data_IF_836460143483
#
_entry.id   IF_836460143483
#
_cell.length_a   1.000
_cell.length_b   1.000
_cell.length_c   1.000
_cell.angle_alpha   90.00
_cell.angle_beta   90.00
_cell.angle_gamma   90.00
#
_symmetry.space_group_name_H-M   'P 1'
#
loop_
_entity.id
_entity.type
_entity.pdbx_description
1 polymer ?
#
# COMPACT_ATOMS: atom_id res chain seq x y z
N UNK A 1 35.80 4.13 7.39
CA UNK A 1 34.65 4.37 8.17
C UNK A 1 33.70 4.16 7.73
N UNK A 2 32.98 3.94 8.76
CA UNK A 2 31.47 3.01 8.13
C UNK A 2 30.49 4.41 7.81
N UNK A 3 29.56 4.07 6.96
CA UNK A 3 28.70 4.91 6.12
C UNK A 3 27.54 6.03 7.08
N UNK A 4 27.39 5.60 8.50
CA UNK A 4 26.98 6.35 9.31
C UNK A 4 27.71 7.29 10.07
N UNK A 5 29.37 8.07 10.11
CA UNK A 5 29.91 8.68 10.97
C UNK A 5 29.71 10.14 10.44
N UNK A 6 29.34 11.10 11.40
CA UNK A 6 29.43 12.43 10.59
C UNK A 6 30.25 13.04 11.01
N UNK A 7 30.47 14.09 10.32
CA UNK A 7 32.15 14.77 10.43
C UNK A 7 31.89 16.02 11.32
N UNK A 8 33.70 16.55 11.49
CA UNK A 8 33.27 17.38 12.68
C UNK A 8 32.67 18.74 12.04
N UNK A 9 32.89 18.52 10.91
CA UNK A 9 32.63 20.23 10.80
C UNK A 9 30.63 19.96 10.55
N UNK A 10 29.80 19.06 10.49
CA UNK A 10 28.93 18.88 9.85
C UNK A 10 28.02 18.81 11.29
N UNK A 11 28.61 18.15 12.62
CA UNK A 11 28.00 17.94 13.20
C UNK A 11 26.69 18.53 14.22
N UNK A 12 27.13 19.60 14.31
CA UNK A 12 25.97 20.47 15.25
C UNK A 12 25.21 20.55 14.40
N UNK A 13 24.95 20.83 12.63
CA UNK A 13 23.81 21.18 11.58
C UNK A 13 23.01 19.72 11.75
N UNK A 14 23.55 18.47 11.77
CA UNK A 14 23.10 17.13 11.20
C UNK A 14 22.31 17.06 12.57
N UNK A 15 23.11 17.51 13.86
CA UNK A 15 22.06 17.17 15.31
C UNK A 15 20.75 17.95 15.06
N UNK A 16 21.24 19.17 15.00
CA UNK A 16 20.00 20.38 14.87
C UNK A 16 18.81 19.68 13.66
N UNK A 17 19.00 19.54 12.77
CA UNK A 17 17.97 18.66 11.54
C UNK A 17 17.54 17.61 12.04
N UNK A 18 17.92 16.83 12.77
CA UNK A 18 17.54 15.56 13.76
C UNK A 18 16.67 16.21 14.31
N UNK A 19 17.16 16.96 15.57
CA UNK A 19 15.80 17.67 16.57
C UNK A 19 14.87 18.46 16.07
N UNK A 20 14.71 19.07 14.92
CA UNK A 20 13.91 19.76 14.06
C UNK A 20 13.31 18.61 13.69
N UNK A 21 13.67 17.79 13.00
CA UNK A 21 12.84 16.79 12.40
C UNK A 21 11.71 15.77 13.35
N UNK A 22 12.31 15.16 14.70
CA UNK A 22 11.97 15.19 16.31
C UNK A 22 10.39 15.87 16.41
N UNK A 23 10.90 17.36 16.53
CA UNK A 23 10.24 18.13 17.34
C UNK A 23 9.11 18.31 16.05
N UNK A 24 9.05 18.87 14.74
CA UNK A 24 7.74 18.80 13.79
C UNK A 24 7.23 17.75 13.95
N UNK A 25 7.30 15.83 14.78
CA UNK A 25 6.95 14.94 14.90
C UNK A 25 6.16 15.09 16.29
N UNK A 26 6.47 16.46 16.76
CA UNK A 26 5.58 16.40 18.29
C UNK A 26 6.45 15.86 19.68
N UNK A 27 7.73 15.30 19.30
CA UNK A 27 8.57 14.98 20.20
C UNK A 27 8.78 16.11 21.57
N UNK A 28 8.87 15.86 22.46
CA UNK A 28 9.14 16.69 23.98
C UNK A 28 10.33 16.87 23.62
N UNK A 29 11.33 17.96 24.76
CA UNK A 29 12.32 18.20 25.09
C UNK A 29 13.34 17.51 25.33
N UNK A 30 13.06 16.11 26.01
CA UNK A 30 13.18 15.14 27.05
C UNK A 30 13.38 14.25 25.93
N UNK A 31 12.81 13.93 25.10
CA UNK A 31 13.04 13.06 23.77
C UNK A 31 13.48 13.27 22.99
N UNK A 32 13.75 14.37 22.55
CA UNK A 32 15.25 15.20 21.60
C UNK A 32 16.17 14.90 22.32
N UNK A 33 15.66 15.75 23.45
CA UNK A 33 17.50 15.71 24.22
C UNK A 33 18.24 13.88 24.20
N UNK A 34 17.77 13.32 25.05
CA UNK A 34 18.07 11.75 25.20
C UNK A 34 18.34 10.90 23.46
N UNK A 35 17.43 11.40 22.44
CA UNK A 35 17.80 10.83 21.19
C UNK A 35 19.21 11.25 20.65
N UNK A 36 19.12 12.91 20.87
CA UNK A 36 20.51 13.36 20.52
C UNK A 36 21.65 13.23 21.20
N UNK A 37 21.70 12.73 22.54
CA UNK A 37 22.72 12.42 22.93
C UNK A 37 23.78 11.64 22.54
N UNK A 38 22.39 9.99 22.20
CA UNK A 38 22.63 8.92 21.63
C UNK A 38 23.35 8.65 19.93
N UNK A 39 22.39 10.21 19.31
CA UNK A 39 23.11 9.87 17.85
C UNK A 39 24.54 10.50 17.99
N UNK A 40 24.97 11.56 19.18
CA UNK A 40 25.94 12.44 19.32
C UNK A 40 27.16 10.98 19.45
N UNK A 41 26.99 10.53 20.73
CA UNK A 41 27.91 9.63 21.05
C UNK A 41 27.86 8.07 20.06
N UNK A 42 27.34 7.78 19.04
CA UNK A 42 27.23 6.54 18.36
C UNK A 42 27.70 7.59 16.97
N UNK A 43 27.46 8.68 16.40
CA UNK A 43 27.71 9.08 15.23
C UNK A 43 28.78 10.34 14.96
N UNK A 44 28.66 10.92 15.76
CA UNK A 44 30.03 11.93 15.98
C UNK A 44 31.23 11.71 16.26
N UNK A 45 32.14 11.75 15.60
CA UNK A 45 33.93 11.63 15.31
C UNK A 45 34.51 13.05 15.41
N UNK A 46 35.07 13.72 16.36
CA UNK A 46 34.80 12.95 18.00
C UNK A 46 33.04 13.96 18.52
N UNK A 47 32.40 13.15 19.61
CA UNK A 47 31.48 14.17 20.00
C UNK A 47 31.59 15.38 20.29
N UNK A 48 29.96 15.96 20.37
CA UNK A 48 29.77 17.27 20.78
C UNK A 48 29.58 17.08 22.50
N UNK A 49 30.29 17.95 22.87
CA UNK A 49 30.23 18.70 24.20
C UNK A 49 28.61 18.61 24.80
N UNK A 50 28.40 17.64 25.97
CA UNK A 50 27.40 17.92 26.34
C UNK A 50 26.09 18.67 26.47
N UNK A 51 27.06 19.94 27.03
CA UNK A 51 26.26 21.24 26.62
C UNK A 51 26.03 21.05 26.19
N UNK A 52 26.53 21.40 23.85
CA UNK A 52 26.34 21.73 23.09
C UNK A 52 24.99 21.19 22.54
N UNK A 53 25.37 19.82 23.05
CA UNK A 53 23.58 18.71 22.85
C UNK A 53 22.23 19.12 23.00
N UNK A 54 22.51 19.88 24.78
CA UNK A 54 21.79 20.56 25.31
C UNK A 54 21.36 21.29 24.60
N UNK A 55 22.28 22.64 23.94
CA UNK A 55 21.52 23.70 23.37
C UNK A 55 21.18 23.90 22.03
N UNK A 56 21.53 22.53 21.86
CA UNK A 56 20.95 22.03 20.31
C UNK A 56 19.08 21.86 20.69
N UNK A 57 18.97 20.86 21.50
CA UNK A 57 17.57 20.49 22.07
C UNK A 57 17.03 21.31 22.30
N UNK A 58 17.93 22.15 23.41
CA UNK A 58 16.27 23.33 23.86
C UNK A 58 16.40 24.61 22.25
N UNK A 59 17.37 24.61 21.64
CA UNK A 59 16.79 25.42 20.43
C UNK A 59 15.38 25.03 19.22
N UNK A 60 16.21 23.28 19.36
CA UNK A 60 15.01 22.87 18.33
C UNK A 60 12.84 23.00 19.02
N UNK A 61 13.67 22.88 20.36
CA UNK A 61 12.08 22.46 21.06
C UNK A 61 11.47 23.71 21.05
N UNK A 62 11.94 24.88 20.49
CA UNK A 62 11.37 26.59 20.91
C UNK A 62 10.48 26.42 19.75
N UNK A 63 10.80 25.63 18.79
CA UNK A 63 9.72 25.92 17.31
C UNK A 63 8.46 25.13 17.69
N UNK A 64 7.20 25.28 17.09
CA UNK A 64 5.84 24.58 17.19
C UNK A 64 6.09 23.49 16.58
N UNK A 65 5.70 22.32 16.90
CA UNK A 65 5.17 20.71 16.24
C UNK A 65 4.42 21.41 14.89
N UNK A 66 4.94 20.61 14.10
CA UNK A 66 3.78 20.97 12.59
C UNK A 66 2.52 20.55 12.69
N UNK A 67 1.35 22.08 12.73
CA UNK A 67 -0.14 21.82 12.59
C UNK A 67 -0.38 20.36 11.73
N UNK A 68 0.57 20.07 10.71
CA UNK A 68 -0.11 19.34 9.87
C UNK A 68 0.18 17.68 10.40
N UNK A 69 1.00 17.54 11.88
CA UNK A 69 1.10 16.55 12.07
C UNK A 69 0.28 16.14 13.39
N UNK A 70 -0.31 17.21 13.82
CA UNK A 70 -0.76 17.45 14.95
C UNK A 70 -2.61 17.28 14.53
N UNK A 71 -2.78 18.15 13.90
CA UNK A 71 -4.22 17.54 13.55
C UNK A 71 -4.65 16.78 12.69
N UNK A 72 -3.40 15.62 11.82
CA UNK A 72 -3.82 14.57 11.35
C UNK A 72 -4.48 13.45 13.15
N UNK A 73 -3.52 13.42 13.86
CA UNK A 73 -3.51 12.48 15.34
C UNK A 73 -4.47 13.31 16.24
N UNK A 74 -4.90 14.37 15.96
CA UNK A 74 -6.08 15.21 17.36
C UNK A 74 -7.60 14.62 16.96
N UNK A 75 -8.04 15.17 15.83
CA UNK A 75 -9.45 15.17 15.39
C UNK A 75 -9.73 13.83 15.37
N UNK A 76 -9.30 12.45 15.25
CA UNK A 76 -10.13 10.74 15.38
C UNK A 76 -9.17 10.11 16.62
N UNK A 77 -8.26 10.70 17.53
CA UNK A 77 -7.68 9.40 18.34
C UNK A 77 -8.10 10.07 19.94
N UNK A 78 -8.16 11.69 19.91
CA UNK A 78 -9.04 11.74 21.24
C UNK A 78 -9.28 10.45 22.77
N UNK A 79 -8.44 10.40 23.28
CA UNK A 79 -8.46 9.55 24.12
C UNK A 79 -8.62 8.32 24.09
N UNK A 80 -7.60 7.50 23.76
CA UNK A 80 -6.88 5.95 23.96
C UNK A 80 -5.94 6.02 24.82
N UNK A 81 -6.79 5.90 25.94
CA UNK A 81 -5.48 5.74 26.96
C UNK A 81 -5.40 3.99 26.83
N UNK A 82 -4.01 3.96 26.71
CA UNK A 82 -3.46 2.12 26.80
C UNK A 82 -4.01 0.96 26.34
N UNK A 83 -4.40 1.17 25.07
CA UNK A 83 -3.82 -0.01 24.32
C UNK A 83 -2.81 0.31 22.64
N UNK A 84 -1.81 -0.45 22.32
CA UNK A 84 -0.90 0.18 21.42
C UNK A 84 -1.07 -0.40 20.13
N UNK A 85 -2.62 -0.74 20.39
CA UNK A 85 -3.32 -1.04 19.26
C UNK A 85 -4.62 -0.66 18.98
N UNK A 86 -4.60 -0.34 17.08
CA UNK A 86 -6.04 0.19 17.26
C UNK A 86 -6.93 -0.68 17.20
N UNK A 87 -8.32 -0.19 17.73
CA UNK A 87 -9.59 -0.75 17.71
C UNK A 87 -10.11 -1.69 16.62
N UNK A 88 -10.40 -3.13 16.57
CA UNK A 88 -11.14 -3.76 15.78
C UNK A 88 -11.77 -2.99 14.72
N UNK A 89 -11.61 -3.63 13.28
CA UNK A 89 -12.29 -3.01 12.53
C UNK A 89 -13.80 -3.78 13.13
N UNK A 90 -15.14 -2.37 12.72
CA UNK A 90 -16.32 -2.85 13.15
C UNK A 90 -16.54 -3.94 12.26
N UNK A 91 -17.56 -5.06 12.28
CA UNK A 91 -17.77 -6.20 11.42
C UNK A 91 -18.75 -5.88 10.19
N UNK A 92 -19.44 -4.87 10.97
CA UNK A 92 -20.53 -4.43 9.54
C UNK A 92 -20.09 -3.75 8.85
N UNK A 93 -18.74 -2.91 8.64
CA UNK A 93 -17.79 -2.62 7.79
C UNK A 93 -16.98 -3.78 6.64
N UNK A 94 -17.19 -4.64 7.39
CA UNK A 94 -16.82 -5.99 6.77
C UNK A 94 -17.27 -6.91 5.57
N UNK A 95 -18.50 -5.87 5.48
CA UNK A 95 -20.05 -7.07 5.33
C UNK A 95 -20.52 -5.74 3.78
N UNK A 96 -20.50 -6.41 2.87
CA UNK A 96 -21.09 -5.49 1.78
C UNK A 96 -21.81 -6.80 0.79
N UNK A 97 -22.97 -6.56 0.71
CA UNK A 97 -24.09 -8.04 -0.04
C UNK A 97 -23.68 -7.84 -0.84
N UNK A 98 -23.90 -9.74 -1.68
CA UNK A 98 -23.42 -9.78 -2.54
C UNK A 98 -22.25 -10.59 -3.36
N UNK A 99 -21.73 -9.91 -4.37
CA UNK A 99 -20.02 -10.75 -4.59
C UNK A 99 -18.90 -10.72 -3.30
N UNK A 100 -18.91 -9.57 -2.82
CA UNK A 100 -18.25 -9.16 -2.01
C UNK A 100 -18.12 -10.40 -0.88
N UNK A 101 -19.25 -10.55 -0.05
CA UNK A 101 -19.49 -11.15 0.88
C UNK A 101 -19.48 -12.95 0.36
N UNK A 102 -20.16 -12.87 -0.48
CA UNK A 102 -20.19 -14.70 -1.51
C UNK A 102 -18.61 -14.80 -1.44
N UNK A 103 -17.50 -14.30 -2.04
CA UNK A 103 -16.07 -14.57 -1.94
C UNK A 103 -15.70 -14.58 -0.26
N UNK A 104 -15.42 -13.77 0.42
CA UNK A 104 -15.15 -13.54 1.73
C UNK A 104 -15.83 -14.89 2.62
N UNK A 105 -17.18 -14.89 2.69
CA UNK A 105 -17.73 -16.12 3.09
C UNK A 105 -16.89 -17.63 2.80
N UNK A 106 -16.65 -17.69 0.80
CA UNK A 106 -16.23 -18.73 1.13
C UNK A 106 -15.09 -19.16 1.25
N UNK A 107 -14.04 -17.91 1.53
CA UNK A 107 -12.44 -17.94 2.19
C UNK A 107 -12.75 -17.79 3.34
N UNK A 108 -13.77 -17.50 3.89
CA UNK A 108 -13.78 -17.73 5.39
C UNK A 108 -13.84 -19.35 6.17
N UNK A 109 -14.78 -20.15 5.26
CA UNK A 109 -15.69 -21.59 5.24
C UNK A 109 -14.19 -22.69 4.66
N UNK A 110 -13.67 -21.87 3.90
CA UNK A 110 -12.09 -23.08 3.41
C UNK A 110 -10.66 -22.50 3.80
N UNK A 111 -10.91 -21.57 4.40
CA UNK A 111 -9.45 -21.14 5.23
C UNK A 111 -8.87 -22.21 6.53
N UNK A 112 -7.48 -22.47 7.04
CA UNK A 112 -7.46 -23.27 7.66
C UNK A 112 -6.72 -22.38 8.73
N UNK A 113 -7.04 -20.97 8.52
CA UNK A 113 -6.92 -19.63 9.48
C UNK A 113 -7.41 -18.63 9.10
N UNK A 114 -9.18 -18.87 9.41
CA UNK A 114 -10.28 -17.92 9.09
C UNK A 114 -9.66 -16.43 9.45
N UNK A 115 -9.62 -15.77 8.89
CA UNK A 115 -9.40 -14.28 8.83
C UNK A 115 -10.25 -13.20 8.63
N UNK A 116 -11.68 -13.01 9.12
CA UNK A 116 -12.61 -11.82 7.96
C UNK A 116 -11.93 -10.53 7.49
N UNK A 117 -10.72 -10.05 7.96
CA UNK A 117 -10.78 -9.04 7.26
C UNK A 117 -9.56 -9.15 6.07
N UNK A 118 -8.80 -10.37 5.78
CA UNK A 118 -7.87 -10.88 5.33
C UNK A 118 -9.08 -11.04 4.11
N UNK A 119 -10.34 -12.13 4.24
CA UNK A 119 -10.95 -12.63 3.45
C UNK A 119 -11.76 -11.27 2.77
N UNK A 120 -12.02 -10.64 3.11
CA UNK A 120 -12.66 -8.69 3.01
C UNK A 120 -11.91 -8.35 2.15
N UNK A 121 -10.51 -8.44 2.42
CA UNK A 121 -9.46 -7.91 1.64
C UNK A 121 -9.16 -8.17 0.12
N UNK A 122 -9.35 -9.51 0.01
CA UNK A 122 -9.23 -10.58 -0.75
C UNK A 122 -10.38 -10.24 -1.70
N UNK A 123 -11.63 -10.80 -1.52
CA UNK A 123 -12.87 -10.52 -2.21
C UNK A 123 -12.65 -9.24 -2.88
N UNK A 124 -13.04 -7.78 -1.70
CA UNK A 124 -12.60 -6.85 -2.53
C UNK A 124 -11.57 -6.36 -3.22
N UNK A 125 -10.30 -6.62 -4.16
CA UNK A 125 -9.59 -6.69 -4.35
C UNK A 125 -9.62 -7.56 -5.76
N UNK A 126 -10.69 -8.34 -5.41
CA UNK A 126 -11.15 -9.31 -6.52
C UNK A 126 -11.87 -8.54 -7.61
N UNK A 127 -13.08 -8.31 -6.85
CA UNK A 127 -14.31 -7.14 -7.31
C UNK A 127 -13.64 -5.74 -7.87
N UNK A 128 -12.67 -5.25 -7.55
CA UNK A 128 -12.14 -3.64 -7.87
C UNK A 128 -11.10 -4.48 -9.14
N UNK A 129 -10.38 -5.52 -9.19
CA UNK A 129 -9.93 -5.99 -10.25
C UNK A 129 -10.89 -5.86 -11.59
N UNK A 130 -11.81 -6.91 -11.37
CA UNK A 130 -12.88 -7.48 -12.64
C UNK A 130 -13.63 -6.32 -13.24
N UNK A 131 -13.82 -5.21 -12.08
CA UNK A 131 -15.12 -3.97 -12.55
C UNK A 131 -14.08 -2.72 -13.21
N UNK A 132 -12.36 -3.16 -13.18
CA UNK A 132 -11.94 -1.95 -13.64
C UNK A 132 -11.79 -1.44 -14.89
N UNK A 133 -12.11 -0.27 -15.57
CA UNK A 133 -12.11 0.01 -16.70
C UNK A 133 -13.62 -0.10 -16.96
N UNK A 134 -14.66 -0.79 -16.13
CA UNK A 134 -15.53 -0.95 -16.39
C UNK A 134 -16.98 -0.13 -16.10
N UNK A 135 -16.84 0.21 -15.24
CA UNK A 135 -17.86 1.36 -14.21
C UNK A 135 -17.02 2.42 -13.57
N UNK A 136 -17.69 3.07 -13.30
CA UNK A 136 -17.44 4.81 -12.81
C UNK A 136 -18.19 5.44 -11.61
N UNK A 137 -17.96 6.23 -11.00
CA UNK A 137 -18.63 6.82 -9.97
C UNK A 137 -19.28 7.94 -10.66
N UNK A 138 -20.24 9.01 -9.99
CA UNK A 138 -20.53 10.47 -10.64
C UNK A 138 -19.13 11.97 -10.88
N UNK A 139 -18.40 11.23 -10.07
CA UNK A 139 -17.01 11.88 -9.78
C UNK A 139 -15.87 11.32 -11.02
N UNK A 140 -16.55 10.36 -11.79
CA UNK A 140 -16.03 10.07 -12.46
C UNK A 140 -14.14 9.03 -12.01
N UNK A 141 -14.59 8.66 -10.83
CA UNK A 141 -13.36 7.59 -10.01
C UNK A 141 -13.77 6.17 -10.49
N UNK A 142 -12.60 5.44 -10.49
CA UNK A 142 -12.73 3.93 -11.47
C UNK A 142 -12.59 2.97 -10.09
N UNK A 143 -12.66 2.10 -10.17
CA UNK A 143 -12.62 1.13 -9.43
C UNK A 143 -11.03 0.40 -8.48
N UNK A 144 -10.18 0.93 -9.67
CA UNK A 144 -8.49 0.48 -9.00
C UNK A 144 -7.93 0.78 -7.51
N UNK A 145 -8.46 0.01 -6.78
CA UNK A 145 -7.66 0.01 -5.54
C UNK A 145 -6.57 -0.38 -5.28
N UNK A 146 -5.64 0.20 -4.67
CA UNK A 146 -4.23 -0.19 -3.65
C UNK A 146 -4.47 -0.79 -2.08
N UNK A 147 -5.36 -1.88 -1.74
CA UNK A 147 -5.49 -2.32 -0.91
C UNK A 147 -3.74 -2.97 -0.11
N UNK A 148 -3.78 -2.87 1.40
CA UNK A 148 -2.67 -3.00 2.22
C UNK A 148 -3.29 -4.11 3.37
N UNK A 149 -3.02 -5.13 3.47
CA UNK A 149 -3.80 -5.90 4.38
C UNK A 149 -2.72 -6.64 5.26
N UNK A 150 -2.90 -5.78 6.82
CA UNK A 150 -1.72 -6.41 7.22
C UNK A 150 -2.22 -7.55 8.43
N UNK A 151 -1.68 -8.67 8.61
CA UNK A 151 -1.70 -9.64 9.41
C UNK A 151 -0.13 -10.20 10.38
N UNK A 152 -0.36 -10.68 11.52
CA UNK A 152 0.96 -11.69 11.20
C UNK A 152 1.11 -13.14 10.96
N UNK A 153 2.40 -13.44 10.93
CA UNK A 153 2.83 -14.90 10.42
C UNK A 153 1.26 -15.63 10.96
N UNK A 154 1.23 -16.71 9.82
CA UNK A 154 0.08 -17.81 9.86
C UNK A 154 -1.08 -17.23 10.97
N UNK A 155 -1.41 -15.92 10.32
CA UNK A 155 -2.85 -14.89 10.47
C UNK A 155 -3.68 -15.51 9.03
N UNK A 156 -3.45 -15.70 8.48
CA UNK A 156 -4.48 -16.09 6.97
C UNK A 156 -4.36 -15.34 6.15
N UNK A 157 -3.22 -14.92 5.76
CA UNK A 157 -3.10 -13.86 4.44
C UNK A 157 -2.84 -14.51 3.27
N UNK A 158 -2.70 -15.39 3.17
CA UNK A 158 -2.47 -16.28 1.98
C UNK A 158 -3.55 -17.07 1.03
N UNK A 159 -4.46 -17.33 1.93
CA UNK A 159 -5.75 -18.15 1.60
C UNK A 159 -6.50 -17.09 0.70
N UNK A 160 -7.15 -15.94 0.96
CA UNK A 160 -7.63 -15.34 0.05
C UNK A 160 -6.93 -14.74 -1.57
N UNK A 161 -5.31 -14.80 -1.48
CA UNK A 161 -4.87 -14.47 -2.64
C UNK A 161 -5.05 -15.71 -3.27
N UNK A 162 -5.09 -17.48 -2.55
CA UNK A 162 -5.28 -18.06 -3.39
C UNK A 162 -6.97 -18.81 -4.04
N UNK A 163 -7.42 -18.34 -3.04
CA UNK A 163 -9.19 -18.41 -3.59
C UNK A 163 -9.52 -17.27 -4.82
N UNK A 164 -8.60 -16.14 -4.85
CA UNK A 164 -8.17 -15.13 -6.05
C UNK A 164 -8.18 -15.97 -7.47
N UNK A 165 -6.88 -16.40 -7.38
CA UNK A 165 -6.12 -17.02 -7.92
C UNK A 165 -6.56 -18.45 -9.11
N UNK A 166 -7.99 -19.00 -7.90
CA UNK A 166 -8.51 -19.77 -8.48
C UNK A 166 -9.69 -19.64 -8.89
N UNK A 167 -10.22 -18.38 -8.57
CA UNK A 167 -11.49 -17.48 -9.52
C UNK A 167 -10.78 -16.98 -10.81
N UNK A 168 -9.95 -16.56 -11.15
CA UNK A 168 -9.48 -15.97 -12.08
C UNK A 168 -8.98 -17.23 -12.87
N UNK A 169 -8.38 -18.15 -12.38
CA UNK A 169 -7.81 -19.50 -13.64
C UNK A 169 -9.27 -20.10 -13.95
N UNK A 170 -10.44 -19.77 -13.33
CA UNK A 170 -11.62 -20.78 -13.50
C UNK A 170 -12.36 -20.25 -14.70
N UNK A 171 -12.23 -18.78 -14.67
CA UNK A 171 -12.61 -17.43 -15.84
C UNK A 171 -11.95 -17.48 -16.76
N UNK A 172 -10.90 -18.05 -16.57
CA UNK A 172 -9.59 -17.95 -18.18
C UNK A 172 -9.04 -16.72 -17.84
N UNK A 173 -8.46 -15.84 -16.52
CA UNK A 173 -7.91 -14.49 -16.63
C UNK A 173 -6.59 -14.56 -15.84
N UNK A 174 -6.12 -15.75 -15.58
CA UNK A 174 -5.24 -16.24 -14.99
C UNK A 174 -3.52 -15.51 -15.38
N UNK A 175 -3.50 -14.90 -16.65
CA UNK A 175 -2.30 -14.21 -16.74
C UNK A 175 -2.95 -13.11 -16.96
N UNK A 176 -3.56 -12.13 -16.06
CA UNK A 176 -3.92 -10.94 -15.43
C UNK A 176 -3.36 -10.83 -14.22
N UNK A 177 -3.14 -11.49 -13.45
CA UNK A 177 -2.69 -12.18 -12.28
C UNK A 177 -0.92 -11.34 -12.05
N UNK A 178 -0.21 -10.44 -11.90
CA UNK A 178 0.91 -9.76 -10.96
C UNK A 178 1.03 -10.65 -9.98
N UNK A 179 2.65 -10.51 -9.34
CA UNK A 179 2.68 -11.31 -8.33
C UNK A 179 3.98 -9.84 -8.04
N UNK A 180 5.06 -9.99 -8.68
CA UNK A 180 5.94 -8.85 -7.97
C UNK A 180 6.10 -7.55 -8.69
N UNK A 181 6.80 -6.37 -8.51
CA UNK A 181 6.87 -5.62 -9.24
C UNK A 181 8.78 -5.10 -9.63
N UNK A 182 9.15 -5.87 -10.72
CA UNK A 182 10.52 -5.48 -11.00
C UNK A 182 10.66 -4.31 -11.13
N UNK A 183 10.38 -3.56 -11.80
CA UNK A 183 10.76 -2.60 -11.86
C UNK A 183 9.42 -1.60 -13.03
N UNK A 184 9.37 0.00 -12.82
CA UNK A 184 8.52 0.61 -13.68
C UNK A 184 8.10 0.42 -14.79
N UNK A 185 9.06 0.27 -15.50
CA UNK A 185 9.11 0.51 -17.11
C UNK A 185 7.96 -1.48 -17.41
N UNK A 186 8.45 -2.02 -16.74
CA UNK A 186 7.93 -3.73 -16.35
C UNK A 186 6.57 -3.55 -15.82
N UNK A 187 6.45 -2.85 -15.11
CA UNK A 187 4.64 -2.37 -14.94
C UNK A 187 4.36 -1.90 -15.93
N UNK A 188 4.64 -0.66 -16.93
CA UNK A 188 4.06 0.10 -17.65
C UNK A 188 4.01 -1.16 -18.91
N UNK A 189 4.94 -1.99 -19.40
CA UNK A 189 4.73 -2.80 -20.59
C UNK A 189 3.58 -3.79 -20.05
N UNK A 190 3.13 -4.90 -18.72
CA UNK A 190 2.84 -5.58 -18.86
C UNK A 190 1.16 -4.99 -18.53
N UNK A 191 0.80 -3.44 -18.21
CA UNK A 191 -0.36 -2.77 -18.51
C UNK A 191 -0.86 -2.18 -20.05
N UNK A 192 0.50 -2.31 -20.30
CA UNK A 192 0.25 -2.25 -22.40
C UNK A 192 -0.66 -2.94 -22.35
N UNK A 193 0.01 -4.33 -22.84
CA UNK A 193 -0.60 -5.53 -23.23
C UNK A 193 -1.93 -5.65 -22.45
N UNK A 194 -1.80 -5.56 -20.80
CA UNK A 194 -3.29 -6.04 -20.31
C UNK A 194 -3.59 -4.95 -19.57
N UNK A 195 -4.45 -4.29 -20.22
CA UNK A 195 -4.73 -2.40 -19.19
C UNK A 195 -5.22 -2.63 -17.73
N UNK A 196 -5.50 -4.12 -17.51
CA UNK A 196 -6.19 -4.10 -16.15
C UNK A 196 -5.77 -5.67 -15.92
N UNK A 197 -4.83 -5.01 -14.76
CA UNK A 197 -4.31 -6.31 -13.70
C UNK A 197 -4.30 -6.81 -12.28
N UNK A 198 -4.42 -7.44 -11.77
CA UNK A 198 -4.50 -7.89 -9.99
C UNK A 198 -2.97 -8.16 -9.87
N UNK A 199 -2.25 -7.23 -8.88
CA UNK A 199 -1.27 -7.66 -8.73
C UNK A 199 -1.45 -8.21 -7.23
N UNK A 200 -1.33 -9.40 -6.81
CA UNK A 200 -1.19 -10.37 -5.38
C UNK A 200 0.20 -10.63 -4.56
N UNK A 201 0.50 -9.22 -4.18
CA UNK A 201 2.05 -8.82 -3.90
C UNK A 201 2.04 -10.09 -2.59
N UNK A 202 2.65 -10.57 -1.72
CA UNK A 202 3.10 -10.75 -0.60
C UNK A 202 4.35 -10.53 0.23
N UNK A 203 4.51 -9.93 1.35
CA UNK A 203 5.53 -9.02 2.26
C UNK A 203 5.98 -8.18 1.14
N UNK A 204 4.95 -6.98 0.35
CA UNK A 204 4.82 -5.95 0.12
C UNK A 204 5.80 -5.05 0.99
N UNK A 205 6.06 -4.74 2.77
CA UNK A 205 6.83 -4.11 3.16
C UNK A 205 8.36 -4.31 2.30
N UNK A 206 9.17 -5.78 1.83
CA UNK A 206 9.91 -6.28 1.19
C UNK A 206 9.98 -4.91 -0.23
N UNK A 207 9.38 -4.40 -1.21
CA UNK A 207 9.12 -3.56 -1.55
C UNK A 207 9.38 -2.13 -1.48
N UNK A 208 8.36 -1.56 0.12
CA UNK A 208 8.57 -0.56 0.03
C UNK A 208 10.35 -0.40 1.61
N UNK A 209 10.82 -1.48 2.00
CA UNK A 209 12.63 -1.35 2.34
C UNK A 209 13.20 -1.12 1.20
N UNK A 210 13.28 -2.20 0.03
CA UNK A 210 14.12 -1.80 -1.42
C UNK A 210 13.97 -0.38 -1.88
N UNK A 211 12.51 0.13 -2.12
CA UNK A 211 12.32 1.78 -2.38
C UNK A 211 13.18 2.49 -1.54
N UNK A 212 12.93 2.56 -0.14
CA UNK A 212 14.28 3.14 1.03
C UNK A 212 15.56 3.15 0.84
N UNK A 213 15.82 2.16 0.39
CA UNK A 213 17.42 1.45 0.20
C UNK A 213 18.40 1.88 -0.56
N UNK A 214 17.23 1.45 -1.52
CA UNK A 214 17.80 1.32 -3.41
C UNK A 214 18.38 2.97 -3.72
N UNK A 215 20.02 2.93 -3.77
CA UNK A 215 20.10 4.05 -4.53
C UNK A 215 20.22 4.05 -6.14
N UNK A 216 19.55 2.69 -6.72
CA UNK A 216 19.15 2.38 -8.09
C UNK A 216 17.60 3.61 -8.14
N UNK A 217 17.45 4.18 -9.26
CA UNK A 217 16.50 4.76 -9.71
C UNK A 217 15.36 3.62 -10.19
N UNK A 218 15.69 2.46 -9.91
CA UNK A 218 15.06 1.82 -10.72
C UNK A 218 13.29 1.59 -9.37
N UNK A 219 13.59 1.24 -8.05
CA UNK A 219 12.45 1.11 -7.01
C UNK A 219 12.27 2.26 -7.12
N UNK A 220 12.88 3.75 -7.18
CA UNK A 220 11.97 4.72 -6.98
C UNK A 220 11.28 5.35 -8.45
N UNK A 221 11.44 4.28 -10.10
CA UNK A 221 10.58 4.13 -11.28
C UNK A 221 9.35 3.55 -10.80
N UNK A 222 9.93 2.36 -10.10
CA UNK A 222 8.17 1.62 -9.07
C UNK A 222 7.19 2.69 -8.75
N UNK A 223 7.82 3.19 -7.69
CA UNK A 223 6.55 4.02 -7.00
C UNK A 223 6.47 5.02 -7.63
N UNK A 224 7.05 5.83 -8.68
CA UNK A 224 6.30 6.92 -9.55
C UNK A 224 5.16 6.36 -10.48
N UNK A 225 5.61 5.40 -10.56
CA UNK A 225 4.89 4.26 -12.38
C UNK A 225 3.48 4.18 -11.02
N UNK A 226 3.74 3.93 -9.86
CA UNK A 226 2.15 3.28 -9.06
C UNK A 226 1.66 4.88 -8.73
N UNK A 227 1.97 5.47 -8.23
CA UNK A 227 1.56 6.83 -7.94
C UNK A 227 0.62 7.37 -9.37
N UNK A 228 1.47 7.08 -10.68
CA UNK A 228 1.09 7.95 -11.93
C UNK A 228 -0.58 6.92 -12.08
N UNK A 229 0.13 5.35 -12.30
CA UNK A 229 -0.99 4.73 -12.75
C UNK A 229 -2.59 4.81 -12.09
N UNK A 230 -2.46 5.48 -10.27
CA UNK A 230 -3.89 5.33 -9.99
C UNK A 230 -4.34 6.64 -10.25
N UNK A 231 -3.77 7.92 -10.78
CA UNK A 231 -4.12 8.67 -10.72
C UNK A 231 -4.55 9.17 -12.54
N UNK A 232 -4.17 8.09 -13.38
CA UNK A 232 -4.33 7.95 -14.78
C UNK A 232 -5.42 7.24 -15.02
N UNK A 233 -5.95 6.25 -13.87
CA UNK A 233 -6.96 5.65 -14.56
C UNK A 233 -8.73 5.64 -14.60
N UNK A 234 -9.16 7.27 -14.81
CA UNK A 234 -9.66 7.93 -15.55
C UNK A 234 -9.39 8.32 -16.87
N UNK A 235 -8.06 8.39 -16.98
CA UNK A 235 -7.69 9.40 -18.82
C UNK A 235 -6.28 8.57 -18.84
N UNK A 236 -5.29 8.88 -19.85
CA UNK A 236 -4.43 8.25 -20.49
C UNK A 236 -2.98 8.25 -19.36
N UNK A 237 -2.27 7.42 -19.47
CA UNK A 237 -0.67 7.02 -19.05
C UNK A 237 0.06 6.99 -20.18
N UNK A 238 0.66 8.33 -20.44
CA UNK A 238 2.03 8.17 -21.37
C UNK A 238 2.72 7.39 -21.22
N UNK A 239 3.05 6.52 -21.97
CA UNK A 239 4.57 5.56 -21.63
C UNK A 239 5.43 6.55 -21.91
N UNK A 240 6.97 5.83 -21.41
CA UNK A 240 7.96 6.72 -21.72
C UNK A 240 8.35 6.33 -23.35
N UNK A 241 8.96 7.05 -23.99
CA UNK A 241 9.79 6.58 -25.04
C UNK A 241 11.04 5.52 -24.83
N UNK A 242 10.82 4.46 -25.52
CA UNK A 242 11.89 3.56 -26.01
C UNK A 242 12.98 4.16 -27.26
N UNK A 243 14.15 4.09 -27.34
CA UNK A 243 15.21 4.49 -28.44
C UNK A 243 14.56 3.48 -29.45
N UNK A 244 14.31 4.11 -30.68
CA UNK A 244 13.53 3.15 -32.20
C UNK A 244 12.31 3.42 -31.72
N UNK A 245 11.30 3.86 -30.79
CA UNK A 245 10.01 4.14 -30.89
C UNK A 245 9.89 5.01 -31.92
N UNK A 246 8.97 4.32 -33.28
CA UNK A 246 8.21 5.29 -34.44
C UNK A 246 7.18 6.57 -33.35
N UNK A 247 6.44 5.85 -32.51
CA UNK A 247 4.93 6.77 -32.14
C UNK A 247 5.40 6.47 -30.26
N UNK A 248 4.55 7.65 -30.01
CA UNK A 248 4.17 7.74 -28.43
C UNK A 248 2.97 6.68 -27.91
N UNK A 249 3.59 5.84 -26.75
CA UNK A 249 2.84 4.99 -26.73
C UNK A 249 1.74 5.24 -25.06
N UNK A 250 0.78 4.95 -25.72
CA UNK A 250 -0.34 5.43 -24.43
C UNK A 250 -0.79 3.89 -23.80
N UNK A 251 -1.17 4.21 -22.46
CA UNK A 251 -2.40 2.76 -21.97
C UNK A 251 -3.42 3.87 -21.77
N UNK A 252 -4.55 3.51 -22.37
CA UNK A 252 -6.11 3.71 -21.50
C UNK A 252 -6.86 3.64 -20.31
N UNK A 253 -7.11 4.45 -19.65
CA UNK A 253 -6.95 3.91 -18.70
C UNK A 253 -6.99 2.71 -17.57
N UNK A 254 -5.56 2.90 -17.01
CA UNK A 254 -5.09 1.49 -16.77
C UNK A 254 -5.98 1.53 -15.54
N UNK A 255 -6.10 0.12 -15.55
CA UNK A 255 -7.18 -0.45 -14.22
C UNK A 255 -5.70 -1.37 -13.83
N UNK A 256 -5.24 -0.68 -12.61
CA UNK A 256 -4.02 -1.60 -12.17
C UNK A 256 -4.71 -1.83 -10.29
N UNK A 257 -5.09 -2.89 -9.82
CA UNK A 257 -5.39 -3.22 -8.69
C UNK A 257 -4.15 -4.17 -7.93
N UNK A 258 -3.98 -3.80 -6.61
CA UNK A 258 -3.25 -4.00 -5.73
C UNK A 258 -3.62 -4.40 -4.84
N UNK A 259 -3.07 -6.21 -4.62
CA UNK A 259 -3.38 -6.55 -3.10
C UNK A 259 -1.97 -6.93 -2.56
N UNK A 260 -1.66 -6.18 -1.51
CA UNK A 260 -0.73 -6.41 -0.89
C UNK A 260 -0.68 -6.92 0.39
N UNK A 261 0.22 -7.62 1.17
CA UNK A 261 0.43 -8.50 2.48
C UNK A 261 1.43 -8.04 3.18
N UNK A 262 1.16 -7.97 4.34
CA UNK A 262 2.85 -7.64 5.20
C UNK A 262 1.96 -8.16 6.21
N UNK A 263 3.42 -7.73 7.60
CA UNK A 263 3.21 -8.58 8.96
C UNK A 263 3.63 -6.70 9.57
N UNK A 264 2.43 -6.80 10.36
CA UNK A 264 2.38 -5.00 10.49
C UNK A 264 3.49 -4.23 11.40
N UNK A 265 4.61 -5.14 11.87
CA UNK A 265 6.01 -4.44 12.70
C UNK A 265 6.72 -4.06 10.89
N UNK A 266 6.97 -5.01 10.29
CA UNK A 266 7.79 -5.03 9.07
C UNK A 266 7.20 -3.77 8.37
N UNK A 267 6.06 -3.82 8.40
CA UNK A 267 5.19 -2.91 7.39
C UNK A 267 5.88 -1.21 7.88
N UNK A 268 5.33 -1.24 9.22
CA UNK A 268 5.99 0.36 9.96
C UNK A 268 7.23 0.76 10.39
N UNK A 269 8.18 -0.51 10.28
CA UNK A 269 9.28 -0.40 10.17
C UNK A 269 9.86 -0.19 8.71
N UNK A 270 9.33 -0.26 7.86
CA UNK A 270 9.34 -0.04 6.44
C UNK A 270 9.22 1.49 5.84
N UNK A 271 8.36 2.12 6.78
CA UNK A 271 7.83 3.54 6.05
C UNK A 271 8.80 4.11 6.47
N UNK A 272 8.97 5.37 5.53
CA UNK A 272 10.19 6.56 5.81
C UNK A 272 9.40 7.76 5.73
N UNK A 273 9.80 8.83 5.91
CA UNK A 273 9.53 10.28 5.61
C UNK A 273 8.41 10.75 4.38
N UNK A 274 9.41 10.36 3.31
CA UNK A 274 9.31 10.52 2.34
C UNK A 274 8.24 9.19 1.50
N UNK A 275 7.98 8.40 1.82
CA UNK A 275 6.50 7.91 1.90
C UNK A 275 5.40 8.37 2.11
N UNK A 276 5.39 9.11 3.38
CA UNK A 276 4.66 9.55 3.96
C UNK A 276 4.12 10.60 3.39
N UNK A 277 5.10 11.65 2.47
CA UNK A 277 4.89 12.86 1.96
C UNK A 277 4.21 12.92 0.68
N UNK A 278 4.68 11.93 0.18
CA UNK A 278 4.83 11.28 -1.59
C UNK A 278 2.91 11.13 -2.31
N UNK A 279 2.69 11.00 -1.24
CA UNK A 279 0.94 10.46 -1.44
C UNK A 279 0.60 8.79 -1.79
N UNK A 280 1.77 8.40 -1.45
CA UNK A 280 1.85 6.99 -2.13
C UNK A 280 0.32 5.98 -0.73
N UNK A 281 0.60 6.21 0.69
CA UNK A 281 -0.42 5.78 1.29
C UNK A 281 -1.48 6.67 1.43
N UNK A 282 -1.70 7.91 0.71
CA UNK A 282 -3.25 8.44 0.77
C UNK A 282 -4.32 7.82 -0.02
N UNK A 283 -3.44 6.68 -1.03
CA UNK A 283 -3.80 5.59 -2.33
C UNK A 283 -4.41 4.52 -1.85
N UNK A 284 -3.26 4.38 -0.36
CA UNK A 284 -4.05 2.95 -0.21
C UNK A 284 -5.26 2.68 1.19
N UNK A 285 -5.83 1.68 0.84
CA UNK A 285 -6.68 1.17 1.66
C UNK A 285 -5.88 0.13 2.58
N UNK A 286 -5.96 0.70 4.21
CA UNK A 286 -4.86 -0.36 4.94
C UNK A 286 -6.02 -0.86 5.74
N UNK A 287 -6.31 -2.05 5.68
CA UNK A 287 -6.94 -3.35 6.39
C UNK A 287 -5.94 -4.24 7.37
N UNK A 288 -6.34 -3.56 8.73
CA UNK A 288 -5.26 -4.56 9.76
C UNK A 288 -5.87 -5.49 10.31
N UNK A 289 -5.81 -6.96 10.64
CA UNK A 289 -6.19 -7.44 11.78
C UNK A 289 -5.08 -8.79 11.96
N UNK A 290 -4.43 -7.78 12.99
CA UNK A 290 -3.13 -8.97 13.46
C UNK A 290 -3.14 -10.51 14.81
N UNK A 291 -4.71 -9.89 14.63
CA UNK A 291 -4.73 -11.45 15.77
C UNK A 291 -4.92 -12.83 14.59
N UNK A 292 -4.46 -13.55 14.80
CA UNK A 292 -4.73 -15.18 14.54
C UNK A 292 -5.87 -15.65 14.56
N UNK A 293 -6.64 -15.98 14.09
CA UNK A 293 -7.65 -16.75 14.30
C UNK A 293 -7.73 -18.26 14.98
N UNK A 294 -8.68 -18.89 15.45
CA UNK A 294 -8.62 -20.45 15.52
C UNK A 294 -8.32 -20.96 14.13
N UNK A 295 -7.84 -22.10 14.09
CA UNK A 295 -7.59 -22.72 13.27
C UNK A 295 -8.75 -23.71 13.16
N UNK A 296 -9.02 -24.23 11.49
CA UNK A 296 -10.14 -24.88 11.40
C UNK A 296 -8.90 -26.01 10.13
N UNK A 297 -9.66 -27.20 10.02
CA UNK A 297 -9.59 -27.61 8.72
C UNK A 297 -9.54 -27.48 7.55
N UNK A 298 -8.52 -27.21 6.61
CA UNK A 298 -8.89 -26.55 5.13
C UNK A 298 -10.17 -27.51 4.43
N UNK A 299 -11.07 -27.26 3.86
CA UNK A 299 -11.67 -27.72 2.83
C UNK A 299 -11.61 -27.38 1.89
N UNK A 300 -11.24 -28.44 0.78
CA UNK A 300 -10.61 -27.80 -0.26
C UNK A 300 -11.83 -28.50 -1.09
N UNK A 301 -12.84 -27.25 -1.36
CA UNK A 301 -14.35 -27.49 -2.43
C UNK A 301 -14.18 -27.34 -3.81
N UNK A 302 -14.98 -27.35 -4.65
CA UNK A 302 -15.00 -26.23 -6.21
C UNK A 302 -15.77 -25.05 -5.15
N UNK A 303 -15.31 -24.19 -6.14
CA UNK A 303 -15.99 -22.70 -5.91
C UNK A 303 -17.13 -22.78 -6.03
N UNK A 304 -18.38 -22.26 -5.25
CA UNK A 304 -19.45 -22.08 -5.49
C UNK A 304 -19.76 -21.30 -6.80
N UNK A 305 -21.20 -21.79 -7.69
CA UNK A 305 -21.16 -21.64 -9.36
C UNK A 305 -21.89 -20.76 -9.05
N UNK A 306 -22.18 -19.48 -8.21
CA UNK A 306 -23.33 -18.33 -8.26
C UNK A 306 -21.60 -17.51 -7.92
N UNK A 307 -20.51 -17.75 -7.38
CA UNK A 307 -19.12 -16.83 -7.75
C UNK A 307 -18.66 -16.78 -9.29
N UNK A 308 -18.81 -18.28 -8.91
CA UNK A 308 -17.88 -17.99 -10.69
C UNK A 308 -18.73 -17.11 -11.70
N UNK A 309 -20.25 -17.36 -11.80
CA UNK A 309 -21.11 -16.98 -12.64
C UNK A 309 -20.86 -15.57 -12.46
N UNK A 310 -20.74 -14.89 -10.93
CA UNK A 310 -20.84 -13.52 -11.30
C UNK A 310 -19.26 -12.77 -11.46
N UNK A 311 -18.54 -13.57 -11.22
CA UNK A 311 -17.23 -13.37 -11.71
C UNK A 311 -16.98 -13.28 -12.97
N UNK A 312 -17.39 -14.41 -13.99
CA UNK A 312 -17.73 -14.41 -15.44
C UNK A 312 -18.60 -13.18 -15.91
N UNK A 313 -19.61 -13.11 -15.44
CA UNK A 313 -20.72 -11.71 -15.75
C UNK A 313 -19.40 -10.58 -16.23
N UNK A 314 -18.63 -10.04 -14.78
CA UNK A 314 -18.24 -9.13 -14.85
C UNK A 314 -16.85 -9.18 -15.98
N UNK A 315 -16.17 -10.67 -16.03
CA UNK A 315 -14.94 -10.85 -16.98
C UNK A 315 -15.49 -10.18 -18.42
N UNK A 316 -16.96 -10.96 -19.04
CA UNK A 316 -17.76 -10.48 -20.52
C UNK A 316 -18.13 -9.67 -20.42
N UNK A 317 -18.33 -8.73 -19.57
CA UNK A 317 -19.32 -7.17 -19.73
C UNK A 317 -18.36 -5.87 -20.37
N UNK A 318 -18.75 -5.69 -21.48
CA UNK A 318 -18.44 -4.99 -22.44
C UNK A 318 -19.10 -3.71 -22.44
N UNK A 319 -18.63 -2.49 -21.49
CA UNK A 319 -19.36 -1.26 -21.97
C UNK A 319 -18.42 -0.44 -22.93
N UNK A 320 -19.87 -0.08 -24.30
CA UNK A 320 -19.57 0.84 -25.27
C UNK A 320 -19.06 -0.68 -26.21
N UNK A 321 -18.36 -0.21 -27.53
CA UNK A 321 -19.06 -0.90 -28.63
C UNK A 321 -17.50 -1.99 -28.48
N UNK A 322 -16.75 -2.36 -27.12
CA UNK A 322 -16.14 -3.58 -26.90
C UNK A 322 -14.91 -3.54 -27.50
N UNK A 323 -13.92 -2.67 -28.41
CA UNK A 323 -12.91 -1.87 -28.28
C UNK A 323 -11.88 -1.41 -27.29
N UNK A 324 -11.21 -1.93 -27.02
CA UNK A 324 -10.02 -0.66 -25.89
C UNK A 324 -10.47 0.49 -26.33
N UNK A 325 -10.21 0.66 -27.31
CA UNK A 325 -10.37 2.06 -28.51
C UNK A 325 -11.61 2.94 -27.92
N UNK A 326 -12.63 2.16 -27.82
CA UNK A 326 -14.17 2.98 -27.49
C UNK A 326 -14.71 2.29 -25.96
N UNK A 327 -13.94 2.20 -25.05
CA UNK A 327 -14.13 1.95 -24.06
C UNK A 327 -14.02 2.75 -22.88
N UNK A 328 -15.81 2.87 -22.97
CA UNK A 328 -16.55 3.94 -22.36
C UNK A 328 -17.29 3.04 -20.89
N UNK A 329 -16.59 3.64 -19.67
CA UNK A 329 -16.99 2.84 -18.27
C UNK A 329 -18.66 3.43 -18.00
N UNK A 330 -19.32 2.41 -17.47
CA UNK A 330 -20.70 2.95 -17.00
C UNK A 330 -21.10 3.57 -15.76
N UNK A 331 -21.40 4.80 -15.65
CA UNK A 331 -21.19 4.88 -14.19
C UNK A 331 -22.76 3.92 -13.51
N UNK A 332 -22.40 3.82 -11.95
CA UNK A 332 -22.91 3.64 -11.28
C UNK A 332 -23.77 4.51 -10.55
N UNK A 333 -25.18 4.28 -10.62
CA UNK A 333 -25.97 5.19 -9.89
C UNK A 333 -26.36 4.90 -8.30
#
# INVERSE_FOLDING_TARGET
GTVNDINIHYRNDTLASLGGTMRRVGMGTEEILAALHKANRNRCKPPLDDKEVVKIAMSVSRYEPSLVAVAGVENHWGQMEGTDSPPPIPEELLSIPGFINDVADYTMSTAPYPNRVMAFAGALGLLSFLTARKVRDQGDNRTSLYILALAHSAAGKDWPRKINTRILHEIGLADRIGDRFASGEGLQDSLYISPSMLYQTDEIDSLLIQVNKSRDGRMESVMSTLLTMYSSSNTVFPMRRRAGDDAPRVIDQPGLTILGTAIPNHYYEALSERMLTNGFFARMLILENAKRGEGQEPIINDIPRHIIKTAQFWSDFRPGDGNLEDWHPVPII
#
